data_IF_454881247382
#
_entry.id   IF_454881247382
#
_cell.length_a   1.000
_cell.length_b   1.000
_cell.length_c   1.000
_cell.angle_alpha   90.00
_cell.angle_beta   90.00
_cell.angle_gamma   90.00
#
_symmetry.space_group_name_H-M   'P 1'
#
loop_
_entity.id
_entity.type
_entity.pdbx_description
1 polymer ?
#
# COMPACT_ATOMS: atom_id res chain seq x y z
N UNK A 1 -38.32 -12.22 24.12
CA UNK A 1 -37.38 -11.78 24.52
C UNK A 1 -36.28 -12.37 24.03
N UNK A 2 -35.80 -12.95 23.52
CA UNK A 2 -34.60 -14.16 22.66
C UNK A 2 -34.50 -12.92 21.13
N UNK A 3 -35.61 -12.37 20.74
CA UNK A 3 -35.44 -11.95 19.05
C UNK A 3 -34.45 -10.86 19.23
N UNK A 4 -34.95 -9.80 21.14
CA UNK A 4 -34.32 -8.79 20.81
C UNK A 4 -32.22 -9.15 21.14
N UNK A 5 -32.45 -9.93 21.64
CA UNK A 5 -31.13 -10.33 22.25
C UNK A 5 -30.12 -10.64 20.81
N UNK A 6 -31.01 -11.89 19.67
CA UNK A 6 -30.31 -11.54 18.77
C UNK A 6 -29.76 -10.87 17.83
N UNK A 7 -30.80 -9.38 17.86
CA UNK A 7 -31.00 -8.33 16.84
C UNK A 7 -29.63 -7.98 17.75
N UNK A 8 -29.59 -7.74 19.01
CA UNK A 8 -28.34 -7.21 19.34
C UNK A 8 -26.58 -8.09 19.30
N UNK A 9 -27.24 -9.27 19.36
CA UNK A 9 -26.01 -9.97 18.62
C UNK A 9 -25.18 -9.73 17.64
N UNK A 10 -26.24 -9.58 16.50
CA UNK A 10 -25.80 -9.48 15.18
C UNK A 10 -25.28 -7.58 15.08
N UNK A 11 -25.51 -6.79 16.02
CA UNK A 11 -25.63 -5.35 15.50
C UNK A 11 -24.18 -5.85 16.37
N UNK A 12 -23.78 -6.75 17.51
CA UNK A 12 -22.49 -6.46 17.79
C UNK A 12 -21.46 -6.75 17.12
N UNK A 13 -21.85 -8.03 16.46
CA UNK A 13 -20.97 -8.65 15.60
C UNK A 13 -20.58 -7.95 14.02
N UNK A 14 -21.31 -6.90 13.65
CA UNK A 14 -20.83 -6.08 12.65
C UNK A 14 -19.89 -4.96 12.66
N UNK A 15 -20.10 -4.45 14.36
CA UNK A 15 -18.97 -3.49 14.66
C UNK A 15 -17.52 -3.93 15.26
N UNK A 16 -17.37 -5.41 15.35
CA UNK A 16 -15.75 -5.89 15.36
C UNK A 16 -15.27 -6.48 13.98
N UNK A 17 -16.25 -6.62 12.81
CA UNK A 17 -15.67 -6.74 11.67
C UNK A 17 -15.76 -5.33 11.18
N UNK A 18 -15.86 -4.62 11.12
CA UNK A 18 -15.26 -2.86 10.53
C UNK A 18 -14.74 -2.60 11.13
N UNK A 19 -13.70 -3.18 12.19
CA UNK A 19 -12.62 -2.64 12.98
C UNK A 19 -11.28 -3.34 11.97
N UNK A 20 -11.38 -4.63 11.77
CA UNK A 20 -10.50 -5.53 10.78
C UNK A 20 -10.53 -5.34 9.76
N UNK A 21 -11.24 -4.14 8.98
CA UNK A 21 -10.42 -3.58 8.06
C UNK A 21 -9.57 -2.51 8.72
N UNK A 22 -8.83 -2.54 9.30
CA UNK A 22 -7.89 -1.79 9.76
C UNK A 22 -6.64 -1.89 8.13
N UNK A 23 -6.75 -1.41 7.27
CA UNK A 23 -5.55 -1.06 5.94
C UNK A 23 -4.99 -2.29 5.47
N UNK A 24 -5.56 -3.14 4.65
CA UNK A 24 -5.34 -4.20 4.27
C UNK A 24 -3.64 -3.52 3.53
N UNK A 25 -2.87 -3.20 4.09
CA UNK A 25 -1.40 -2.90 4.15
C UNK A 25 -0.69 -3.82 2.84
N UNK A 26 -0.33 -2.82 2.33
CA UNK A 26 0.71 -3.49 0.89
C UNK A 26 1.55 -4.03 1.14
N UNK A 27 2.19 -5.24 0.68
CA UNK A 27 3.31 -6.01 1.57
C UNK A 27 4.39 -5.72 0.76
N UNK A 28 4.52 -4.90 -0.28
CA UNK A 28 5.87 -4.03 -0.95
C UNK A 28 5.53 -2.48 -1.27
N UNK A 29 6.59 -1.87 -1.08
CA UNK A 29 7.05 -0.75 -1.41
C UNK A 29 6.91 -0.15 -3.27
N UNK A 30 5.70 0.75 -2.87
CA UNK A 30 5.79 1.19 -4.14
C UNK A 30 6.39 2.68 -4.57
N UNK A 31 7.21 2.72 -5.49
CA UNK A 31 7.96 3.60 -5.79
C UNK A 31 7.97 4.44 -7.67
N UNK A 32 7.81 5.88 -7.61
CA UNK A 32 7.65 6.49 -8.83
C UNK A 32 8.50 7.80 -8.71
N UNK A 33 8.82 7.95 -10.18
CA UNK A 33 9.97 8.81 -10.10
C UNK A 33 10.41 9.07 -11.48
N UNK A 34 11.79 9.49 -12.23
CA UNK A 34 12.17 10.05 -13.11
C UNK A 34 12.45 8.70 -14.10
N UNK A 35 11.82 9.07 -15.74
CA UNK A 35 12.31 7.83 -16.75
C UNK A 35 13.83 7.54 -17.03
N UNK A 36 14.63 8.16 -16.52
CA UNK A 36 16.34 8.58 -16.32
C UNK A 36 16.64 7.82 -15.73
N UNK A 37 16.28 7.49 -14.67
CA UNK A 37 17.27 6.59 -13.34
C UNK A 37 16.35 5.27 -13.42
N UNK A 38 15.28 5.35 -14.39
CA UNK A 38 14.33 4.23 -13.93
C UNK A 38 14.79 2.71 -13.93
N UNK A 39 15.80 2.98 -15.10
CA UNK A 39 16.46 1.40 -15.27
C UNK A 39 17.54 0.83 -14.28
N UNK A 40 18.31 1.91 -13.33
CA UNK A 40 19.31 1.85 -12.33
C UNK A 40 18.22 1.35 -11.55
N UNK A 41 17.28 2.36 -10.91
CA UNK A 41 15.83 1.43 -9.47
C UNK A 41 15.75 0.70 -9.77
N UNK A 42 15.49 -0.12 -11.28
CA UNK A 42 14.97 -1.38 -11.44
C UNK A 42 15.58 -2.38 -10.70
N UNK A 43 16.87 -2.69 -11.58
CA UNK A 43 18.13 -3.47 -10.72
C UNK A 43 18.37 -3.08 -9.03
N UNK A 44 18.09 -2.08 -9.10
CA UNK A 44 18.29 -2.20 -7.19
C UNK A 44 17.13 -2.31 -6.55
N UNK A 45 15.86 -2.57 -7.29
CA UNK A 45 14.79 -2.96 -6.72
C UNK A 45 14.78 -4.60 -6.80
N UNK A 46 15.09 -5.12 -7.82
CA UNK A 46 15.72 -6.51 -8.06
C UNK A 46 16.51 -7.48 -7.11
N UNK A 47 17.82 -6.39 -6.83
CA UNK A 47 18.64 -6.84 -6.29
C UNK A 47 17.97 -7.09 -4.73
N UNK A 48 17.28 -6.15 -3.95
CA UNK A 48 17.02 -5.88 -3.11
C UNK A 48 16.02 -7.43 -3.19
N UNK A 49 15.15 -7.39 -3.22
CA UNK A 49 14.45 -8.28 -3.38
C UNK A 49 14.78 -10.03 -3.55
N UNK A 50 15.97 -9.93 -3.82
CA UNK A 50 17.02 -11.04 -4.36
C UNK A 50 17.82 -11.56 -3.16
N UNK A 51 18.45 -10.16 -2.24
CA UNK A 51 19.24 -10.56 -1.44
C UNK A 51 18.80 -10.38 0.09
N UNK A 52 17.18 -9.64 -0.07
CA UNK A 52 16.36 -9.90 1.43
C UNK A 52 15.22 -10.70 1.26
N UNK A 53 14.78 -10.80 2.45
CA UNK A 53 13.22 -11.37 3.02
C UNK A 53 12.04 -10.58 2.52
N UNK A 54 11.91 -9.58 2.59
CA UNK A 54 11.55 -8.73 1.77
C UNK A 54 10.96 -8.45 0.40
N UNK A 55 9.40 -8.17 -0.31
CA UNK A 55 9.66 -8.46 -1.19
C UNK A 55 10.04 -7.29 -2.47
N UNK A 56 9.82 -7.67 -3.69
CA UNK A 56 10.76 -6.47 -4.70
C UNK A 56 10.27 -5.34 -4.40
N UNK A 57 10.67 -4.33 -4.12
CA UNK A 57 9.74 -3.33 -4.92
C UNK A 57 9.25 -2.64 -6.22
N UNK A 58 7.97 -2.24 -6.06
CA UNK A 58 7.65 -1.89 -7.24
C UNK A 58 7.87 -0.76 -7.83
N UNK A 59 8.24 -0.63 -9.06
CA UNK A 59 8.63 0.66 -9.44
C UNK A 59 7.95 1.87 -11.05
N UNK A 60 7.58 2.41 -10.90
CA UNK A 60 6.75 3.00 -11.87
C UNK A 60 7.34 4.00 -12.91
N UNK A 61 7.68 4.39 -13.63
CA UNK A 61 8.48 5.39 -14.27
C UNK A 61 7.46 6.75 -14.65
N UNK A 62 7.12 7.89 -13.95
CA UNK A 62 6.29 8.65 -13.98
C UNK A 62 6.52 10.38 -14.56
N UNK A 63 8.09 10.50 -14.47
CA UNK A 63 9.24 11.20 -14.85
C UNK A 63 8.80 11.90 -13.36
N UNK A 64 10.06 12.93 -13.27
CA UNK A 64 10.23 13.54 -12.17
C UNK A 64 9.12 14.49 -11.71
N UNK A 65 8.41 15.41 -12.10
CA UNK A 65 7.64 15.91 -11.79
C UNK A 65 6.07 14.84 -11.69
N UNK A 66 5.98 14.20 -12.37
CA UNK A 66 4.57 13.19 -12.34
C UNK A 66 4.63 12.25 -11.01
N UNK A 67 6.02 12.27 -10.71
CA UNK A 67 6.20 10.95 -9.59
C UNK A 67 6.00 12.16 -7.96
N UNK A 68 6.86 13.24 -7.95
CA UNK A 68 6.55 14.41 -7.29
C UNK A 68 4.74 14.13 -7.00
N UNK A 69 4.17 14.60 -7.92
CA UNK A 69 3.21 14.81 -7.70
C UNK A 69 2.10 13.68 -7.43
N UNK A 70 2.33 12.88 -7.81
CA UNK A 70 1.41 11.09 -7.41
C UNK A 70 2.34 11.07 -5.71
N UNK A 71 3.40 11.18 -5.42
CA UNK A 71 4.31 11.17 -4.07
C UNK A 71 3.06 12.26 -2.88
N UNK A 72 3.32 13.08 -3.50
CA UNK A 72 2.39 14.47 -2.82
C UNK A 72 1.51 14.61 -2.90
N UNK A 73 0.60 13.57 -3.03
CA UNK A 73 -0.93 13.33 -3.27
C UNK A 73 -1.95 13.06 -1.94
N UNK A 74 -1.04 12.28 -1.14
CA UNK A 74 -0.99 12.35 0.08
C UNK A 74 -0.13 10.90 0.41
N UNK A 75 -0.41 10.27 1.85
CA UNK A 75 -0.08 9.26 2.41
C UNK A 75 -1.05 8.17 2.51
N UNK A 76 -0.94 6.60 2.74
CA UNK A 76 -1.68 5.33 2.85
C UNK A 76 -1.12 4.82 1.55
N UNK A 77 -1.65 3.46 1.69
CA UNK A 77 -1.85 2.59 0.79
C UNK A 77 -1.80 2.75 -0.79
N UNK A 78 -2.53 3.86 -1.00
CA UNK A 78 -3.09 4.49 -2.54
C UNK A 78 -2.02 5.13 -2.86
N UNK A 79 -1.21 5.62 -2.16
CA UNK A 79 -0.05 6.70 -2.47
C UNK A 79 1.28 5.95 -2.49
N UNK A 80 1.79 6.38 -3.38
CA UNK A 80 3.38 6.04 -3.62
C UNK A 80 4.34 6.76 -2.48
N UNK A 81 5.63 5.67 -2.06
CA UNK A 81 6.33 5.35 -0.62
C UNK A 81 7.29 6.19 -1.31
N UNK A 82 8.08 6.12 -1.94
CA UNK A 82 8.87 7.38 -2.92
C UNK A 82 9.02 7.83 -4.01
N UNK A 83 9.71 8.61 -4.34
CA UNK A 83 9.91 9.52 -5.43
C UNK A 83 11.58 9.62 -5.68
#
# INVERSE_FOLDING_TARGET
MLKKTLVFAALSGAIVSGAAQAAAARDYISIVGSSTVYPFATVVAEQFGKTTKFKTPKIESTGSGGGLKLFCAGVGVEHPDIT
#
